data_IF_353503750064
#
_entry.id   IF_353503750064
#
_cell.length_a   1.000
_cell.length_b   1.000
_cell.length_c   1.000
_cell.angle_alpha   90.00
_cell.angle_beta   90.00
_cell.angle_gamma   90.00
#
_symmetry.space_group_name_H-M   'P 1'
#
loop_
_entity.id
_entity.type
_entity.pdbx_description
1 polymer ?
#
# COMPACT_ATOMS: atom_id res chain seq x y z
N UNK A 1 16.21 22.88 14.55
CA UNK A 1 16.50 21.52 15.83
C UNK A 1 14.97 20.65 15.40
N UNK A 2 14.90 19.96 14.80
CA UNK A 2 13.38 19.12 14.54
C UNK A 2 13.19 18.79 15.82
N UNK A 3 11.71 19.28 16.56
CA UNK A 3 11.07 18.90 16.96
C UNK A 3 10.83 17.30 17.43
N UNK A 4 11.12 16.98 18.38
CA UNK A 4 10.73 15.61 18.89
C UNK A 4 9.01 15.13 18.21
N UNK A 5 8.49 16.11 18.32
CA UNK A 5 7.08 16.02 18.15
C UNK A 5 6.85 15.90 16.29
N UNK A 6 8.04 16.70 15.86
CA UNK A 6 7.72 16.46 14.43
C UNK A 6 8.02 15.09 13.67
N UNK A 7 8.90 14.46 14.10
CA UNK A 7 9.40 13.17 13.86
C UNK A 7 8.51 12.04 13.45
N UNK A 8 7.48 12.29 14.74
CA UNK A 8 6.57 11.23 15.21
C UNK A 8 5.04 11.55 14.09
N UNK A 9 5.54 12.62 13.56
CA UNK A 9 4.12 12.56 12.61
C UNK A 9 4.49 12.64 10.68
N UNK A 10 6.10 12.78 10.87
CA UNK A 10 6.60 12.69 9.54
C UNK A 10 6.32 10.90 9.55
N UNK A 11 6.50 10.06 10.85
CA UNK A 11 6.43 8.91 10.57
C UNK A 11 5.33 8.20 10.02
N UNK A 12 4.35 8.98 10.52
CA UNK A 12 2.98 8.16 10.20
C UNK A 12 2.16 8.92 9.04
N UNK A 13 2.74 10.20 8.15
CA UNK A 13 2.65 10.28 7.49
C UNK A 13 3.17 9.64 6.06
N UNK A 14 4.63 8.94 6.64
CA UNK A 14 4.84 8.08 5.57
C UNK A 14 4.75 6.67 5.41
N UNK A 15 4.21 5.81 6.52
CA UNK A 15 3.47 4.97 6.80
C UNK A 15 2.14 4.75 6.06
N UNK A 16 1.31 6.11 6.25
CA UNK A 16 0.44 6.12 5.48
C UNK A 16 0.52 6.12 3.85
N UNK A 17 1.91 6.87 3.39
CA UNK A 17 2.33 6.89 2.20
C UNK A 17 2.48 5.32 1.28
N UNK A 18 2.99 5.29 2.57
CA UNK A 18 3.61 3.36 1.88
C UNK A 18 2.38 2.65 2.03
N UNK A 19 1.94 2.73 2.46
CA UNK A 19 0.71 1.68 2.45
C UNK A 19 -0.61 1.62 1.44
N UNK A 20 -0.49 3.30 1.02
CA UNK A 20 -1.05 3.58 -0.24
C UNK A 20 -0.69 3.04 -1.61
N UNK A 21 0.71 3.38 -1.51
CA UNK A 21 1.65 3.20 -2.55
C UNK A 21 1.96 1.33 -2.43
N UNK A 22 1.85 0.89 -1.57
CA UNK A 22 1.26 -1.23 -1.29
C UNK A 22 -0.05 -1.39 -2.12
N UNK A 23 -0.76 -0.90 -1.34
CA UNK A 23 -2.14 -1.02 -2.52
C UNK A 23 -2.40 -0.51 -3.36
N UNK A 24 -1.52 0.40 -4.60
CA UNK A 24 -1.20 0.65 -5.71
C UNK A 24 -0.61 0.02 -6.50
N UNK A 25 0.68 -0.65 -6.00
CA UNK A 25 1.78 -1.60 -6.33
C UNK A 25 1.31 -3.58 -6.27
N UNK A 26 1.00 -3.88 -5.16
CA UNK A 26 0.15 -5.10 -4.65
C UNK A 26 -1.06 -5.29 -5.05
N UNK A 27 -1.98 -4.65 -5.39
CA UNK A 27 -3.46 -4.89 -5.48
C UNK A 27 -3.66 -5.05 -7.01
N UNK A 28 -4.39 -6.31 -7.40
CA UNK A 28 -5.01 -6.69 -8.60
C UNK A 28 -5.04 -5.19 -9.63
N UNK A 29 -4.49 -5.42 -10.91
CA UNK A 29 -4.81 -3.79 -11.58
C UNK A 29 -6.27 -3.90 -11.98
N UNK A 30 -7.22 -4.88 -11.90
CA UNK A 30 -8.56 -4.63 -12.03
C UNK A 30 -9.01 -4.11 -10.43
N UNK A 31 -8.30 -3.85 -9.69
CA UNK A 31 -8.81 -3.61 -8.00
C UNK A 31 -8.37 -2.38 -7.56
N UNK A 32 -7.50 -1.91 -8.05
CA UNK A 32 -6.51 -0.54 -7.67
C UNK A 32 -7.38 0.32 -7.40
N UNK A 33 -7.16 0.84 -5.70
CA UNK A 33 -7.95 2.12 -5.28
C UNK A 33 -7.88 3.52 -6.45
N UNK A 34 -9.43 3.63 -6.88
CA UNK A 34 -9.27 5.08 -7.70
C UNK A 34 -8.58 6.35 -6.66
N UNK A 35 -8.39 6.93 -7.31
CA UNK A 35 -7.62 8.55 -6.98
C UNK A 35 -8.39 8.92 -5.94
N UNK A 36 -9.79 8.90 -6.12
CA UNK A 36 -10.75 9.87 -5.07
C UNK A 36 -10.75 8.62 -3.37
N UNK A 37 -10.31 7.44 -3.80
CA UNK A 37 -10.20 6.18 -2.51
C UNK A 37 -9.13 6.38 -1.60
N UNK A 38 -7.92 7.03 -2.63
CA UNK A 38 -6.28 7.27 -2.10
C UNK A 38 -6.75 8.45 -1.63
N UNK A 39 -7.12 9.41 -2.06
CA UNK A 39 -6.86 10.74 -1.43
C UNK A 39 -8.23 10.76 -0.14
N UNK A 40 -9.16 9.94 0.13
CA UNK A 40 -9.84 9.32 1.39
C UNK A 40 -9.24 8.57 2.09
N UNK A 41 -7.76 8.18 1.98
CA UNK A 41 -7.25 7.36 2.53
C UNK A 41 -6.04 7.83 3.25
N UNK A 42 -5.54 8.75 2.39
CA UNK A 42 -4.46 10.13 2.86
C UNK A 42 -5.33 10.73 4.34
N UNK A 43 -6.46 10.83 3.63
CA UNK A 43 -6.74 11.48 5.13
C UNK A 43 -7.19 11.01 6.39
N UNK A 44 -7.81 9.75 6.13
CA UNK A 44 -7.74 8.98 7.29
C UNK A 44 -6.23 8.89 8.33
N UNK A 45 -7.13 8.37 9.45
CA UNK A 45 -6.16 7.50 10.72
C UNK A 45 -5.59 6.21 10.27
N UNK A 46 -4.09 6.03 9.83
CA UNK A 46 -3.62 4.83 9.80
C UNK A 46 -4.17 3.34 10.47
N UNK A 47 -4.78 3.84 11.78
CA UNK A 47 -5.55 2.49 12.13
C UNK A 47 -6.78 2.07 11.32
N UNK A 48 -7.30 3.03 10.89
CA UNK A 48 -8.73 2.88 10.24
C UNK A 48 -8.49 2.07 8.91
N UNK A 49 -7.36 1.88 7.79
CA UNK A 49 -7.08 1.19 7.09
C UNK A 49 -6.47 -0.04 6.88
N UNK A 50 -7.30 -0.76 6.10
CA UNK A 50 -6.80 -2.08 5.80
C UNK A 50 -5.59 -2.63 5.04
N UNK A 51 -5.07 -3.56 5.82
CA UNK A 51 -3.75 -4.04 5.00
C UNK A 51 -3.84 -4.25 3.40
N UNK A 52 -3.34 -3.90 2.56
CA UNK A 52 -3.22 -4.61 1.28
C UNK A 52 -2.94 -5.81 1.24
N UNK A 53 -3.97 -6.87 0.42
CA UNK A 53 -4.11 -7.67 0.05
C UNK A 53 -2.81 -8.18 -0.80
N UNK A 54 -1.64 -9.08 -0.40
CA UNK A 54 -0.43 -9.20 -1.33
C UNK A 54 -0.85 -10.06 -2.45
N UNK A 55 -0.67 -9.99 -4.07
CA UNK A 55 -1.06 -10.05 -5.09
C UNK A 55 -0.02 -11.47 -5.30
N UNK A 56 -0.39 -12.74 -4.79
CA UNK A 56 -0.21 -13.78 -4.86
C UNK A 56 -0.21 -14.70 -5.75
N UNK A 57 -0.01 -13.45 -7.33
CA UNK A 57 0.43 -14.43 -8.72
C UNK A 57 1.80 -13.92 -8.91
N UNK A 58 2.16 -14.94 -7.91
CA UNK A 58 3.58 -15.76 -8.60
C UNK A 58 2.02 -17.36 -9.66
N UNK A 59 1.70 -17.41 -10.27
CA UNK A 59 1.68 -18.22 -11.06
C UNK A 59 3.16 -19.20 -10.80
N UNK A 60 2.94 -20.26 -9.83
CA UNK A 60 4.06 -21.11 -9.40
C UNK A 60 5.02 -21.68 -10.80
N UNK A 61 6.46 -21.08 -11.03
CA UNK A 61 7.14 -21.41 -12.52
C UNK A 61 6.88 -22.86 -12.08
N UNK A 62 5.76 -23.27 -12.78
CA UNK A 62 5.54 -24.96 -12.80
C UNK A 62 4.64 -24.97 -14.30
N UNK A 63 5.26 -24.50 -15.32
CA UNK A 63 5.00 -25.26 -16.75
C UNK A 63 6.20 -24.46 -17.40
N UNK A 64 7.42 -25.56 -16.86
CA UNK A 64 7.47 -26.42 -17.55
C UNK A 64 8.18 -26.20 -19.49
N UNK A 65 9.72 -26.66 -19.13
CA UNK A 65 10.66 -27.02 -19.75
C UNK A 65 9.99 -28.61 -20.53
N UNK A 66 8.83 -28.50 -21.46
CA UNK A 66 8.75 -29.56 -22.42
C UNK A 66 7.60 -28.41 -23.16
N UNK A 67 8.52 -28.44 -24.21
CA UNK A 67 9.20 -29.54 -25.24
C UNK A 67 10.39 -28.53 -26.26
#
# INVERSE_FOLDING_TARGET
LQSPGVICEIEEIARQMALDGLWCIQTNPGNSPSMSQVIHMLEKNINELEMPQPFLACPSLTSGFSS
#
